data_IF_883834055055
#
_entry.id   IF_883834055055
#
_cell.length_a   1.000
_cell.length_b   1.000
_cell.length_c   1.000
_cell.angle_alpha   90.00
_cell.angle_beta   90.00
_cell.angle_gamma   90.00
#
_symmetry.space_group_name_H-M   'P 1'
#
loop_
_entity.id
_entity.type
_entity.pdbx_description
1 polymer ?
#
# COMPACT_ATOMS: atom_id res chain seq x y z
N UNK A 1 -9.52 1.31 24.17
CA UNK A 1 -10.89 0.60 23.76
C UNK A 1 -12.19 1.56 23.90
N UNK A 2 -12.33 1.31 25.03
CA UNK A 2 -13.85 1.61 24.83
C UNK A 2 -13.72 3.29 24.39
N UNK A 3 -13.07 4.28 25.11
CA UNK A 3 -12.48 5.48 24.43
C UNK A 3 -13.00 5.73 23.13
N UNK A 4 -11.95 5.01 22.21
CA UNK A 4 -12.14 4.87 20.65
C UNK A 4 -13.40 4.49 20.39
N UNK A 5 -14.08 3.75 20.93
CA UNK A 5 -15.30 2.93 20.86
C UNK A 5 -16.50 4.24 21.09
N UNK A 6 -15.96 5.41 21.86
CA UNK A 6 -17.04 5.99 21.83
C UNK A 6 -16.79 7.66 21.32
N UNK A 7 -15.68 7.45 20.70
CA UNK A 7 -15.70 8.50 19.72
C UNK A 7 -15.79 8.37 18.27
N UNK A 8 -15.85 7.31 18.18
CA UNK A 8 -16.53 6.33 16.62
C UNK A 8 -18.42 6.26 17.10
N UNK A 9 -18.70 6.25 18.06
CA UNK A 9 -19.80 6.28 17.93
C UNK A 9 -20.78 7.02 18.04
N UNK A 10 -20.62 7.99 17.81
CA UNK A 10 -21.55 9.12 17.23
C UNK A 10 -22.11 8.71 15.99
N UNK A 11 -21.51 8.40 15.01
CA UNK A 11 -21.44 7.62 13.40
C UNK A 11 -22.67 6.26 13.83
N UNK A 12 -22.40 6.25 14.67
CA UNK A 12 -24.30 5.00 15.02
C UNK A 12 -25.47 5.86 15.54
N UNK A 13 -26.24 6.18 15.34
CA UNK A 13 -27.11 6.88 16.10
C UNK A 13 -28.08 6.62 16.90
N UNK A 14 -28.30 5.27 16.50
CA UNK A 14 -29.01 4.21 17.38
C UNK A 14 -28.33 3.79 18.58
N UNK A 15 -28.74 3.43 19.83
CA UNK A 15 -28.03 3.03 20.81
C UNK A 15 -27.90 1.29 20.39
N UNK A 16 -28.50 0.87 20.16
CA UNK A 16 -28.38 -0.73 19.82
C UNK A 16 -27.92 -0.94 18.16
N UNK A 17 -27.37 0.59 17.51
CA UNK A 17 -26.94 -0.40 16.41
C UNK A 17 -25.61 -0.01 16.98
N UNK A 18 -25.18 1.29 17.83
CA UNK A 18 -23.77 1.28 18.79
C UNK A 18 -23.44 0.18 19.38
N UNK A 19 -24.32 -0.70 20.45
CA UNK A 19 -23.91 -2.10 20.54
C UNK A 19 -23.74 -3.31 19.99
N UNK A 20 -24.03 -3.21 18.53
CA UNK A 20 -24.00 -3.87 17.66
C UNK A 20 -22.52 -3.67 17.25
N UNK A 21 -22.10 -2.23 16.41
CA UNK A 21 -21.15 -1.88 15.94
C UNK A 21 -19.31 -2.19 17.69
N UNK A 22 -19.94 -2.03 18.43
CA UNK A 22 -18.88 -2.44 19.65
C UNK A 22 -18.87 -3.75 19.96
N UNK A 23 -20.18 -4.52 19.75
CA UNK A 23 -19.52 -6.10 19.45
C UNK A 23 -18.76 -6.82 18.19
N UNK A 24 -19.13 -6.25 17.53
CA UNK A 24 -18.57 -6.58 15.86
C UNK A 24 -17.09 -6.45 16.43
N UNK A 25 -16.61 -4.77 17.01
CA UNK A 25 -14.75 -4.46 16.46
C UNK A 25 -14.26 -5.69 17.45
N UNK A 26 -15.12 -5.46 19.22
CA UNK A 26 -14.11 -6.54 19.64
C UNK A 26 -14.20 -7.90 19.05
N UNK A 27 -15.54 -8.68 18.68
CA UNK A 27 -15.27 -9.56 18.28
C UNK A 27 -14.26 -9.59 16.73
N UNK A 28 -13.96 -8.73 16.12
CA UNK A 28 -12.67 -8.66 15.03
C UNK A 28 -11.72 -8.82 15.95
N UNK A 29 -11.27 -8.12 16.91
CA UNK A 29 -10.18 -8.44 17.84
C UNK A 29 -9.97 -9.38 18.48
N UNK A 30 -11.02 -9.74 18.76
CA UNK A 30 -11.25 -11.32 19.61
C UNK A 30 -10.43 -12.67 19.11
N UNK A 31 -10.58 -13.83 19.38
CA UNK A 31 -10.00 -14.64 19.36
C UNK A 31 -10.91 -15.83 18.03
N UNK A 32 -11.59 -15.04 17.81
CA UNK A 32 -12.49 -15.90 16.58
C UNK A 32 -12.09 -15.78 15.43
N UNK A 33 -12.14 -17.55 15.24
CA UNK A 33 -11.26 -18.15 13.91
C UNK A 33 -11.32 -17.70 12.87
N UNK A 34 -12.76 -17.60 12.39
CA UNK A 34 -13.40 -17.02 10.64
C UNK A 34 -14.18 -15.66 11.17
N UNK A 35 -13.65 -14.80 11.21
CA UNK A 35 -14.55 -12.98 11.56
C UNK A 35 -15.51 -12.62 10.74
N UNK A 36 -16.35 -13.82 10.25
CA UNK A 36 -17.40 -13.50 9.39
C UNK A 36 -18.67 -13.21 10.55
N UNK A 37 -19.99 -12.59 9.60
CA UNK A 37 -21.17 -12.23 10.57
C UNK A 37 -21.91 -13.78 11.61
N UNK A 38 -21.45 -14.74 11.55
CA UNK A 38 -22.42 -16.19 12.00
C UNK A 38 -21.32 -15.92 13.28
N UNK A 39 -20.14 -15.98 12.87
CA UNK A 39 -18.99 -16.32 14.36
C UNK A 39 -18.92 -15.21 15.16
N UNK A 40 -18.64 -13.48 14.18
CA UNK A 40 -18.95 -12.49 14.96
C UNK A 40 -19.74 -12.41 16.13
N UNK A 41 -21.37 -13.18 15.81
CA UNK A 41 -22.69 -12.98 16.32
C UNK A 41 -22.69 -14.03 17.48
N UNK A 42 -21.82 -15.24 17.59
CA UNK A 42 -21.64 -16.11 18.19
C UNK A 42 -20.74 -15.54 19.41
N UNK A 43 -19.51 -15.39 19.09
CA UNK A 43 -18.98 -14.42 19.97
C UNK A 43 -19.29 -13.61 20.82
N UNK A 44 -20.18 -12.74 20.31
CA UNK A 44 -20.84 -11.62 21.01
C UNK A 44 -21.92 -12.04 22.17
N UNK A 45 -22.46 -13.58 22.18
CA UNK A 45 -23.36 -13.90 21.95
C UNK A 45 -24.85 -13.90 22.38
N UNK A 46 -24.38 -14.12 20.77
CA UNK A 46 -26.27 -13.74 19.89
C UNK A 46 -26.52 -15.11 19.40
N UNK A 47 -27.61 -15.76 19.67
CA UNK A 47 -28.26 -16.71 18.72
C UNK A 47 -28.28 -16.98 16.81
N UNK A 48 -28.41 -15.63 16.60
CA UNK A 48 -28.52 -15.40 14.98
C UNK A 48 -27.40 -14.54 14.55
N UNK A 49 -27.10 -14.24 13.33
CA UNK A 49 -26.45 -13.47 12.80
C UNK A 49 -27.15 -12.18 11.95
N UNK A 50 -28.50 -11.92 12.06
CA UNK A 50 -29.00 -10.75 11.63
C UNK A 50 -28.83 -10.26 11.84
N UNK A 51 -27.97 -9.42 13.35
CA UNK A 51 -28.13 -8.39 13.72
C UNK A 51 -26.32 -7.83 13.24
N UNK A 52 -25.70 -8.63 13.05
CA UNK A 52 -24.43 -8.51 12.03
C UNK A 52 -24.81 -8.19 10.75
N UNK A 53 -25.98 -8.88 10.08
CA UNK A 53 -25.93 -8.86 8.97
C UNK A 53 -26.47 -7.44 8.69
N UNK A 54 -27.52 -7.10 9.90
CA UNK A 54 -28.37 -5.91 9.59
C UNK A 54 -27.55 -4.32 9.49
N UNK A 55 -26.60 -4.63 10.77
CA UNK A 55 -25.39 -3.58 10.58
C UNK A 55 -24.31 -2.91 9.56
N UNK A 56 -24.25 -4.25 8.89
CA UNK A 56 -23.62 -4.40 7.74
C UNK A 56 -24.18 -3.55 6.53
N UNK A 57 -25.84 -4.52 6.47
CA UNK A 57 -26.23 -4.37 5.05
C UNK A 57 -27.18 -2.75 5.06
N UNK A 58 -28.69 -3.35 6.17
CA UNK A 58 -29.56 -2.52 6.13
C UNK A 58 -29.47 -1.17 6.68
N UNK A 59 -28.56 -1.21 7.90
CA UNK A 59 -28.46 -0.59 8.54
C UNK A 59 -28.14 1.05 8.17
N UNK A 60 -28.94 2.38 8.71
CA UNK A 60 -28.15 3.68 8.32
C UNK A 60 -27.03 3.74 9.29
N UNK A 61 -26.24 4.04 8.83
CA UNK A 61 -25.04 4.67 9.27
C UNK A 61 -24.05 5.71 8.21
N UNK A 62 -23.02 6.59 8.82
CA UNK A 62 -22.25 7.21 7.60
C UNK A 62 -20.56 6.07 7.44
N UNK A 63 -20.46 5.41 6.89
CA UNK A 63 -19.18 4.42 6.53
C UNK A 63 -18.20 5.82 6.53
N UNK A 64 -18.28 6.67 5.82
CA UNK A 64 -17.38 7.43 5.09
C UNK A 64 -16.79 8.57 6.47
N UNK A 65 -17.93 8.80 7.68
CA UNK A 65 -17.44 9.35 8.47
C UNK A 65 -16.81 8.40 9.59
N UNK A 66 -17.18 7.37 9.42
CA UNK A 66 -15.92 6.50 10.27
C UNK A 66 -15.15 6.03 9.97
N UNK A 67 -14.74 6.14 8.29
CA UNK A 67 -13.00 5.93 7.72
C UNK A 67 -12.79 7.46 8.35
N UNK A 68 -13.40 8.42 8.38
CA UNK A 68 -12.29 9.63 8.71
C UNK A 68 -11.80 9.61 9.83
N UNK A 69 -13.17 9.07 11.03
CA UNK A 69 -12.75 8.48 12.46
C UNK A 69 -11.82 8.18 12.65
N UNK A 70 -11.40 6.70 11.43
CA UNK A 70 -10.53 6.23 11.75
C UNK A 70 -9.08 6.84 11.36
N UNK A 71 -9.16 7.24 10.37
CA UNK A 71 -7.85 8.07 10.11
C UNK A 71 -7.06 8.91 10.75
N UNK A 72 -8.09 9.99 11.94
CA UNK A 72 -7.73 10.46 12.43
C UNK A 72 -7.26 9.96 13.50
N UNK A 73 -7.72 8.78 14.57
CA UNK A 73 -7.12 8.33 15.17
C UNK A 73 -5.70 7.69 15.21
N UNK A 74 -5.62 7.40 13.95
CA UNK A 74 -4.34 6.48 13.26
C UNK A 74 -3.28 7.69 13.23
N UNK A 75 -3.67 8.54 12.68
CA UNK A 75 -2.81 9.97 12.35
C UNK A 75 -2.20 10.24 13.55
N UNK A 76 -3.16 10.82 14.33
CA UNK A 76 -3.13 11.15 15.50
C UNK A 76 -1.99 10.17 16.77
N UNK A 77 -2.51 9.10 16.67
CA UNK A 77 -1.77 7.85 17.41
C UNK A 77 -0.59 7.45 17.20
N UNK A 78 -0.31 7.83 15.79
CA UNK A 78 1.36 7.21 15.48
C UNK A 78 2.12 8.32 14.86
N UNK A 79 1.40 9.61 15.17
CA UNK A 79 2.23 10.63 15.08
C UNK A 79 3.60 10.40 15.29
N UNK A 80 4.85 11.24 14.76
CA UNK A 80 5.95 11.08 14.37
C UNK A 80 6.60 12.57 14.20
N UNK A 81 7.74 13.05 15.30
CA UNK A 81 8.44 13.84 14.71
C UNK A 81 8.86 14.08 13.00
N UNK A 82 9.87 12.71 12.97
CA UNK A 82 10.26 12.47 11.15
C UNK A 82 9.44 12.91 10.15
N UNK A 83 7.69 12.88 10.95
CA UNK A 83 6.61 12.45 9.70
C UNK A 83 6.05 11.24 9.56
N UNK A 84 5.55 11.34 8.56
CA UNK A 84 4.75 9.98 8.11
C UNK A 84 4.98 10.00 6.88
N UNK A 85 4.41 8.41 6.31
CA UNK A 85 4.01 8.54 4.53
C UNK A 85 3.20 7.66 4.12
N UNK A 86 2.70 8.13 3.56
CA UNK A 86 1.12 7.75 2.73
C UNK A 86 1.72 6.94 2.06
N UNK A 87 1.28 5.71 2.16
CA UNK A 87 1.52 4.31 0.65
C UNK A 87 0.20 4.03 0.11
N UNK A 88 0.06 4.12 -0.99
CA UNK A 88 -0.66 3.56 -1.47
C UNK A 88 -0.84 2.24 -2.02
N UNK A 89 -1.60 1.42 -1.72
CA UNK A 89 -1.64 -0.42 -2.44
C UNK A 89 -2.75 -0.87 -2.83
N UNK A 90 -2.65 -2.06 -3.14
CA UNK A 90 -4.33 -2.77 -2.98
C UNK A 90 -3.93 -4.10 -3.02
N UNK A 91 -4.86 -4.74 -2.26
CA UNK A 91 -4.67 -5.80 -2.42
C UNK A 91 -6.48 -7.22 -3.01
N UNK A 92 -5.67 -8.08 -3.39
CA UNK A 92 -6.78 -8.69 -3.42
C UNK A 92 -7.80 -9.71 -2.18
N UNK A 93 -8.62 -10.21 -2.75
CA UNK A 93 -10.00 -10.64 -1.94
C UNK A 93 -10.47 -11.78 -2.77
N UNK A 94 -9.84 -13.06 -2.49
CA UNK A 94 -10.22 -14.43 -2.43
C UNK A 94 -11.94 -14.42 -2.80
N UNK A 95 -12.69 -14.15 -3.98
CA UNK A 95 -14.42 -14.57 -3.89
C UNK A 95 -14.51 -14.95 -5.42
N UNK A 96 -15.68 -16.06 -5.02
CA UNK A 96 -16.22 -16.56 -6.39
C UNK A 96 -17.53 -16.40 -6.31
N UNK A 97 -18.41 -16.31 -7.82
CA UNK A 97 -19.52 -16.01 -7.84
C UNK A 97 -19.72 -14.76 -9.00
N UNK A 98 -20.90 -14.69 -9.37
CA UNK A 98 -21.26 -13.22 -10.02
C UNK A 98 -22.02 -12.40 -9.42
N UNK A 99 -22.36 -12.52 -7.99
CA UNK A 99 -23.37 -11.53 -7.71
C UNK A 99 -22.44 -10.47 -6.72
N UNK A 100 -21.63 -11.10 -6.14
CA UNK A 100 -20.62 -10.01 -5.45
C UNK A 100 -20.33 -9.01 -5.92
N UNK A 101 -20.22 -7.65 -5.37
CA UNK A 101 -19.59 -6.43 -5.87
C UNK A 101 -18.17 -6.64 -6.25
N UNK A 102 -17.48 -6.17 -8.14
CA UNK A 102 -16.60 -6.02 -8.17
C UNK A 102 -15.64 -7.37 -8.54
N UNK A 103 -16.12 -8.87 -7.76
CA UNK A 103 -15.93 -10.26 -8.29
C UNK A 103 -15.70 -10.12 -9.83
N UNK A 104 -14.46 -10.18 -10.05
CA UNK A 104 -14.29 -10.38 -11.82
C UNK A 104 -12.55 -11.45 -11.63
N UNK A 105 -12.68 -11.89 -12.96
CA UNK A 105 -10.91 -12.70 -12.76
C UNK A 105 -10.47 -11.66 -13.04
N UNK A 106 -9.26 -11.46 -12.10
CA UNK A 106 -8.12 -10.16 -12.32
C UNK A 106 -6.82 -11.05 -11.64
N UNK A 107 -5.61 -10.44 -12.18
CA UNK A 107 -4.83 -10.71 -11.72
C UNK A 107 -4.23 -10.21 -10.19
N UNK A 108 -4.12 -11.06 -9.47
CA UNK A 108 -3.44 -10.51 -7.81
C UNK A 108 -2.19 -11.25 -7.33
N UNK A 109 -1.25 -10.62 -6.95
CA UNK A 109 0.11 -10.51 -6.20
C UNK A 109 -0.07 -11.63 -5.44
N UNK A 110 -1.04 -11.17 -4.55
CA UNK A 110 -1.34 -11.78 -3.34
C UNK A 110 -1.84 -13.72 -3.03
N UNK A 111 -2.76 -14.04 -4.76
CA UNK A 111 -2.88 -15.07 -4.98
C UNK A 111 -2.49 -16.15 -6.13
N UNK A 112 -0.91 -15.12 -6.38
CA UNK A 112 0.05 -15.82 -7.49
C UNK A 112 -0.51 -15.82 -8.74
N UNK A 113 -1.56 -15.39 -9.05
CA UNK A 113 -2.16 -15.46 -10.51
C UNK A 113 -3.45 -14.85 -10.65
N UNK A 114 -3.99 -15.08 -11.93
CA UNK A 114 -5.37 -14.87 -12.11
C UNK A 114 -6.39 -15.62 -11.50
N UNK A 115 -7.37 -14.80 -10.54
CA UNK A 115 -7.83 -15.90 -10.26
C UNK A 115 -9.45 -15.00 -10.16
N UNK A 116 -10.64 -15.66 -9.64
CA UNK A 116 -11.79 -14.66 -9.17
C UNK A 116 -11.67 -14.35 -7.98
N UNK A 117 -11.52 -12.83 -7.80
CA UNK A 117 -11.30 -11.79 -7.01
C UNK A 117 -12.08 -10.54 -6.79
N UNK A 118 -12.09 -10.15 -5.63
CA UNK A 118 -12.52 -8.47 -5.63
C UNK A 118 -10.98 -7.83 -5.30
N UNK A 119 -10.81 -6.71 -5.39
CA UNK A 119 -9.63 -6.18 -5.51
C UNK A 119 -10.08 -4.64 -4.83
N UNK A 120 -9.22 -4.28 -3.67
CA UNK A 120 -9.53 -2.94 -2.77
C UNK A 120 -8.07 -2.19 -3.07
N UNK A 121 -8.19 -0.81 -3.29
CA UNK A 121 -7.56 -0.25 -3.51
C UNK A 121 -7.30 0.38 -1.61
N UNK A 122 -6.24 0.96 -1.04
CA UNK A 122 -5.91 1.49 0.64
C UNK A 122 -5.02 2.32 0.27
N UNK A 123 -5.09 3.58 1.33
CA UNK A 123 -3.96 4.39 1.76
C UNK A 123 -3.72 3.85 2.99
N UNK A 124 -2.71 3.71 3.36
CA UNK A 124 -1.59 3.33 4.79
C UNK A 124 -1.32 4.44 5.04
N UNK A 125 -1.15 4.93 6.68
CA UNK A 125 -0.44 5.73 7.08
C UNK A 125 1.00 4.87 7.71
N UNK A 126 1.98 5.53 7.63
CA UNK A 126 3.36 4.47 8.02
C UNK A 126 4.18 5.62 8.90
N UNK A 127 4.52 5.22 9.84
CA UNK A 127 5.53 6.06 10.94
C UNK A 127 6.68 5.02 11.24
N UNK A 128 7.68 5.83 11.90
CA UNK A 128 8.41 4.81 12.62
C UNK A 128 7.93 4.29 13.95
N UNK A 129 6.91 4.49 14.15
CA UNK A 129 5.88 3.88 16.03
C UNK A 129 5.00 2.70 14.75
N UNK A 130 4.59 3.15 14.00
CA UNK A 130 3.86 1.73 13.51
C UNK A 130 3.18 1.99 12.11
N UNK A 131 2.42 1.12 11.37
CA UNK A 131 1.38 1.07 10.33
C UNK A 131 -0.02 1.11 10.20
N UNK A 132 -1.14 1.54 10.02
CA UNK A 132 -2.10 0.85 9.73
C UNK A 132 -3.24 1.56 8.60
N UNK A 133 -3.94 0.76 7.98
CA UNK A 133 -5.16 1.42 6.54
C UNK A 133 -5.80 3.13 7.45
N UNK A 134 -5.97 3.51 6.41
CA UNK A 134 -6.35 5.11 6.50
C UNK A 134 -7.52 5.65 5.83
N UNK A 135 -7.37 4.98 4.82
CA UNK A 135 -8.91 5.03 3.42
C UNK A 135 -8.40 3.25 2.31
N UNK A 136 -9.91 3.36 1.77
CA UNK A 136 -9.92 2.56 1.37
C UNK A 136 -11.20 2.58 0.24
N UNK A 137 -10.97 2.19 -1.00
CA UNK A 137 -12.03 1.81 -2.25
C UNK A 137 -11.93 0.77 -3.11
N UNK A 138 -13.19 0.31 -3.33
CA UNK A 138 -13.49 -0.99 -4.25
C UNK A 138 -12.96 -0.93 -5.66
N UNK A 139 -11.68 -1.30 -5.93
CA UNK A 139 -11.83 -1.39 -7.45
C UNK A 139 -12.90 -2.37 -8.61
N UNK A 140 -13.79 -1.52 -9.24
CA UNK A 140 -14.87 -1.95 -9.91
C UNK A 140 -14.47 -2.22 -11.69
N UNK A 141 -14.23 -3.57 -12.30
CA UNK A 141 -13.63 -3.40 -13.44
C UNK A 141 -14.74 -2.82 -14.28
N UNK A 142 -14.50 -2.92 -15.74
CA UNK A 142 -15.42 -2.74 -16.68
C UNK A 142 -16.46 -3.38 -16.72
N UNK A 143 -16.25 -5.06 -16.96
CA UNK A 143 -17.19 -5.77 -17.09
C UNK A 143 -18.42 -5.55 -16.06
N UNK A 144 -18.21 -5.18 -14.56
CA UNK A 144 -19.49 -4.33 -13.87
C UNK A 144 -19.93 -3.23 -14.12
N UNK A 145 -19.07 -1.85 -14.35
CA UNK A 145 -19.93 -0.80 -14.87
C UNK A 145 -20.37 -0.84 -16.01
N UNK A 146 -20.10 -1.74 -17.42
CA UNK A 146 -21.09 -1.87 -18.20
C UNK A 146 -22.20 -3.09 -18.19
N UNK A 147 -22.39 -3.30 -16.93
CA UNK A 147 -23.28 -4.22 -16.93
C UNK A 147 -24.64 -3.70 -15.30
N UNK A 148 -25.33 -2.38 -15.66
CA UNK A 148 -25.83 -1.82 -14.94
C UNK A 148 -27.27 -2.17 -13.97
N UNK A 149 -27.33 -3.76 -14.82
CA UNK A 149 -28.53 -4.35 -13.52
C UNK A 149 -27.55 -5.17 -12.39
N UNK A 150 -26.80 -5.64 -12.99
CA UNK A 150 -25.78 -6.15 -12.31
C UNK A 150 -25.60 -5.36 -10.85
N UNK A 151 -25.17 -3.80 -11.13
CA UNK A 151 -24.80 -3.50 -10.52
C UNK A 151 -25.91 -2.67 -9.41
N UNK A 152 -26.91 -2.37 -10.17
CA UNK A 152 -27.81 -2.20 -9.29
C UNK A 152 -28.19 -2.83 -8.30
N UNK A 153 -28.55 -4.67 -8.74
CA UNK A 153 -28.69 -5.66 -8.04
C UNK A 153 -27.41 -5.88 -6.30
N UNK A 154 -26.08 -5.73 -6.72
CA UNK A 154 -25.08 -5.47 -6.07
C UNK A 154 -25.62 -4.20 -4.93
N UNK A 155 -26.50 -3.06 -5.56
CA UNK A 155 -26.42 -1.59 -4.98
C UNK A 155 -25.16 -0.97 -4.94
N UNK A 156 -24.20 -0.98 -6.19
CA UNK A 156 -23.77 0.17 -6.89
C UNK A 156 -24.31 1.60 -7.03
N UNK A 157 -24.17 2.68 -6.81
CA UNK A 157 -24.52 3.66 -7.15
C UNK A 157 -24.73 4.25 -8.15
N UNK A 158 -25.86 4.21 -9.35
CA UNK A 158 -25.66 5.18 -10.75
C UNK A 158 -24.62 5.63 -10.94
N UNK A 159 -24.55 6.49 -10.15
CA UNK A 159 -23.31 7.55 -10.41
C UNK A 159 -21.58 7.10 -10.67
N UNK A 160 -21.44 5.98 -9.87
CA UNK A 160 -20.27 4.66 -10.27
C UNK A 160 -19.86 4.58 -11.53
N UNK A 161 -18.72 5.28 -12.75
CA UNK A 161 -18.49 4.92 -13.28
C UNK A 161 -17.00 3.64 -13.21
N UNK A 162 -16.35 3.41 -14.20
CA UNK A 162 -15.43 3.08 -14.40
C UNK A 162 -14.35 4.03 -13.76
N UNK A 163 -13.29 3.89 -12.94
CA UNK A 163 -11.90 4.44 -12.69
C UNK A 163 -11.08 3.65 -12.40
N UNK A 164 -9.78 3.75 -13.11
CA UNK A 164 -8.04 3.11 -12.82
C UNK A 164 -7.87 3.01 -11.30
N UNK A 165 -7.27 2.23 -11.00
CA UNK A 165 -6.42 1.97 -9.71
C UNK A 165 -5.91 3.26 -8.99
N UNK A 166 -4.95 4.09 -9.90
CA UNK A 166 -4.76 5.63 -10.13
C UNK A 166 -5.47 6.70 -9.75
N UNK A 167 -6.77 6.30 -10.36
CA UNK A 167 -7.98 7.60 -10.14
C UNK A 167 -8.43 7.28 -9.12
N UNK A 168 -8.57 6.12 -8.89
CA UNK A 168 -9.06 5.35 -7.22
C UNK A 168 -8.10 6.13 -6.23
N UNK A 169 -7.35 6.13 -5.97
CA UNK A 169 -6.26 6.69 -5.52
C UNK A 169 -5.87 8.26 -5.58
N UNK A 170 -6.27 8.89 -6.02
CA UNK A 170 -6.02 10.29 -6.44
C UNK A 170 -7.29 10.79 -5.51
N UNK A 171 -8.30 10.00 -5.98
CA UNK A 171 -9.75 10.33 -4.53
C UNK A 171 -9.27 10.07 -3.27
N UNK A 172 -8.60 9.03 -2.77
CA UNK A 172 -8.07 8.59 -1.68
C UNK A 172 -7.07 9.99 -0.82
N UNK A 173 -6.38 9.96 -1.61
CA UNK A 173 -5.46 11.42 -1.45
C UNK A 173 -5.86 12.64 -1.05
N UNK A 174 -7.01 13.17 -2.19
CA UNK A 174 -7.86 14.26 -2.01
C UNK A 174 -8.46 14.22 -0.97
N UNK A 175 -9.03 13.37 -0.36
CA UNK A 175 -9.45 13.04 1.20
C UNK A 175 -8.78 13.17 2.09
N UNK A 176 -7.47 12.86 1.91
CA UNK A 176 -6.63 12.68 3.32
C UNK A 176 -6.00 14.03 3.32
N UNK A 177 -5.10 14.84 2.56
CA UNK A 177 -4.27 15.92 2.50
C UNK A 177 -4.60 16.56 3.41
N UNK A 178 -5.58 16.90 3.38
CA UNK A 178 -6.13 18.33 4.46
C UNK A 178 -5.86 18.01 5.61
N UNK A 179 -5.58 16.76 6.09
CA UNK A 179 -5.49 16.29 7.77
C UNK A 179 -3.56 15.69 7.61
N UNK A 180 -2.95 15.83 6.62
CA UNK A 180 -1.50 15.17 6.70
C UNK A 180 -0.43 16.47 7.29
N UNK A 181 0.49 16.21 7.56
CA UNK A 181 1.23 16.75 8.06
C UNK A 181 2.43 17.37 6.77
N UNK A 182 2.47 18.88 6.67
CA UNK A 182 3.33 19.06 5.90
C UNK A 182 4.37 18.05 5.70
N UNK A 183 5.56 17.84 6.27
CA UNK A 183 6.39 17.00 6.25
C UNK A 183 6.07 15.39 5.20
N UNK A 184 4.78 15.45 5.50
CA UNK A 184 4.61 13.89 4.64
C UNK A 184 4.99 13.50 2.87
N UNK A 185 5.24 12.32 3.16
CA UNK A 185 5.34 11.72 1.77
C UNK A 185 5.04 10.74 1.21
N UNK A 186 4.36 10.74 -0.09
CA UNK A 186 3.59 9.83 -0.59
C UNK A 186 4.52 8.22 -1.67
N UNK A 187 4.28 7.63 -0.88
CA UNK A 187 4.90 5.92 -1.38
C UNK A 187 4.01 5.22 -2.22
N UNK A 188 3.99 4.90 -3.79
CA UNK A 188 3.10 3.95 -4.27
C UNK A 188 4.24 2.70 -5.38
N UNK A 189 3.21 1.52 -5.68
CA UNK A 189 3.70 0.57 -6.20
C UNK A 189 3.46 0.87 -7.91
N UNK A 190 4.45 0.10 -8.20
CA UNK A 190 4.71 0.16 -9.93
C UNK A 190 3.26 0.65 -10.72
N UNK A 191 2.12 -0.37 -10.28
CA UNK A 191 0.55 0.51 -11.24
C UNK A 191 0.42 1.83 -11.28
N UNK A 192 1.18 2.65 -9.75
CA UNK A 192 0.80 4.17 -9.67
C UNK A 192 2.15 4.89 -10.53
N UNK A 193 3.22 4.55 -10.17
CA UNK A 193 4.64 4.93 -10.33
C UNK A 193 4.39 5.01 -11.90
N UNK A 194 4.00 4.11 -12.78
CA UNK A 194 4.14 4.02 -14.22
C UNK A 194 3.09 5.15 -14.74
N UNK A 195 1.94 5.41 -13.96
CA UNK A 195 1.30 6.75 -14.52
C UNK A 195 1.90 7.49 -14.50
N UNK A 196 1.64 8.25 -15.79
CA UNK A 196 2.45 9.94 -15.59
C UNK A 196 1.39 10.77 -14.92
N UNK A 197 0.22 10.83 -15.11
CA UNK A 197 -1.19 11.70 -15.21
C UNK A 197 -1.03 11.79 -13.26
N UNK A 198 -0.33 10.45 -12.52
CA UNK A 198 -0.55 10.19 -10.71
C UNK A 198 0.35 11.22 -11.01
N UNK A 199 1.54 11.13 -11.16
CA UNK A 199 2.74 11.89 -10.62
C UNK A 199 2.65 13.19 -10.90
N UNK A 200 1.68 13.63 -11.66
CA UNK A 200 1.58 15.01 -12.20
C UNK A 200 0.53 15.57 -10.85
N UNK A 201 -0.26 14.64 -10.63
CA UNK A 201 -1.33 14.91 -9.73
C UNK A 201 -0.77 15.02 -8.29
N UNK A 202 0.69 14.09 -8.01
CA UNK A 202 0.98 14.50 -6.47
C UNK A 202 2.07 15.86 -6.63
N UNK A 203 2.35 15.92 -7.78
CA UNK A 203 3.12 17.38 -8.04
C UNK A 203 2.57 18.31 -7.89
N UNK A 204 1.38 18.37 -8.17
CA UNK A 204 0.13 19.37 -8.49
C UNK A 204 -0.51 19.47 -6.83
N UNK A 205 -0.51 18.64 -6.09
CA UNK A 205 -0.49 18.64 -4.85
C UNK A 205 0.27 18.71 -4.00
N UNK A 206 1.48 19.48 -4.37
CA UNK A 206 2.83 19.40 -3.87
C UNK A 206 3.58 18.57 -2.72
N UNK A 207 2.56 17.20 -3.18
CA UNK A 207 2.98 16.01 -2.30
C UNK A 207 3.87 15.35 -3.22
N UNK A 208 5.21 15.33 -1.85
CA UNK A 208 6.52 15.04 -2.09
C UNK A 208 6.38 13.39 -2.38
N UNK A 209 6.96 12.75 -3.31
CA UNK A 209 6.88 11.01 -3.51
C UNK A 209 8.24 10.06 -3.56
N UNK A 210 8.45 9.23 -3.33
CA UNK A 210 8.96 7.93 -4.12
C UNK A 210 7.95 6.91 -4.52
N UNK A 211 7.55 6.99 -5.89
CA UNK A 211 7.08 5.64 -6.65
C UNK A 211 7.53 4.86 -7.21
N UNK A 212 7.49 3.46 -7.05
CA UNK A 212 7.92 2.05 -7.79
C UNK A 212 7.72 2.51 -9.22
N UNK A 213 8.94 2.10 -10.35
CA UNK A 213 8.53 1.95 -11.48
C UNK A 213 9.35 0.36 -12.15
N UNK A 214 8.74 0.62 -13.28
CA UNK A 214 9.71 -0.85 -14.25
C UNK A 214 10.98 -0.78 -14.29
N UNK A 215 11.71 -1.01 -14.73
CA UNK A 215 13.24 -1.06 -15.59
C UNK A 215 13.15 -0.50 -16.92
N UNK A 216 12.19 -0.57 -17.52
CA UNK A 216 11.69 -0.08 -18.74
C UNK A 216 10.87 1.36 -18.41
N UNK A 217 11.50 1.81 -17.86
CA UNK A 217 11.26 3.20 -17.43
C UNK A 217 12.22 4.40 -17.49
N UNK A 218 11.79 5.64 -18.83
CA UNK A 218 12.63 6.03 -19.41
C UNK A 218 12.57 7.20 -18.59
N UNK A 219 13.40 7.91 -18.48
CA UNK A 219 13.74 9.21 -17.79
C UNK A 219 14.46 10.06 -18.75
N UNK A 220 14.31 11.45 -18.57
CA UNK A 220 14.93 12.16 -19.54
C UNK A 220 16.48 12.63 -18.96
N UNK A 221 17.53 12.65 -18.52
CA UNK A 221 18.38 12.65 -17.77
C UNK A 221 19.35 13.24 -18.97
N UNK A 222 20.26 14.58 -19.03
CA UNK A 222 21.04 15.24 -19.96
C UNK A 222 21.80 14.17 -20.54
N UNK A 223 22.39 13.61 -22.07
CA UNK A 223 21.48 14.18 -23.24
C UNK A 223 20.97 13.38 -23.37
N UNK A 224 19.24 13.46 -23.49
CA UNK A 224 18.34 12.66 -23.84
C UNK A 224 17.70 11.79 -22.91
N UNK A 225 16.06 10.81 -23.57
CA UNK A 225 15.54 10.09 -23.30
C UNK A 225 16.27 8.45 -22.90
N UNK A 226 16.38 7.64 -21.50
CA UNK A 226 16.86 6.67 -21.40
C UNK A 226 16.48 6.00 -20.67
N UNK A 227 16.43 4.92 -20.78
CA UNK A 227 16.23 3.70 -19.60
C UNK A 227 16.53 3.91 -18.21
N UNK A 228 15.62 3.97 -16.89
CA UNK A 228 16.38 3.41 -15.84
C UNK A 228 17.76 2.37 -15.90
N UNK A 229 17.14 1.63 -16.03
CA UNK A 229 17.66 0.30 -15.85
C UNK A 229 19.48 0.30 -16.20
N UNK A 230 19.17 1.27 -17.70
CA UNK A 230 20.56 1.26 -18.50
C UNK A 230 21.91 2.26 -17.78
N UNK A 231 20.28 3.08 -17.22
CA UNK A 231 21.84 4.14 -16.12
C UNK A 231 22.50 3.48 -15.16
N UNK A 232 21.58 2.69 -14.12
CA UNK A 232 21.85 2.19 -13.06
C UNK A 232 22.96 1.30 -13.30
N UNK A 233 22.89 0.24 -14.75
CA UNK A 233 23.93 -0.76 -15.04
C UNK A 233 24.85 -0.27 -15.13
N UNK A 234 25.17 1.62 -15.64
CA UNK A 234 26.61 1.66 -15.64
C UNK A 234 27.01 3.05 -14.70
N UNK A 235 26.33 2.81 -13.73
CA UNK A 235 26.68 3.63 -12.46
C UNK A 235 28.34 2.51 -11.52
N UNK A 236 29.35 3.13 -11.42
CA UNK A 236 29.95 2.61 -10.80
C UNK A 236 30.13 2.12 -9.19
N UNK A 237 30.38 0.91 -8.78
CA UNK A 237 29.90 0.74 -7.27
C UNK A 237 30.51 1.70 -6.42
N UNK A 238 30.94 2.93 -6.12
CA UNK A 238 31.41 3.97 -5.37
C UNK A 238 30.33 4.89 -5.58
N UNK A 239 28.82 4.74 -6.53
CA UNK A 239 28.00 5.50 -6.61
C UNK A 239 26.91 4.84 -5.81
N UNK A 240 26.90 3.97 -5.27
CA UNK A 240 26.21 3.00 -4.60
C UNK A 240 25.85 3.04 -3.02
N UNK A 241 25.13 3.59 -2.51
CA UNK A 241 25.44 4.06 -0.75
C UNK A 241 24.59 2.59 -0.40
N UNK A 242 25.40 2.43 1.03
CA UNK A 242 24.95 1.02 1.95
C UNK A 242 23.99 1.91 2.79
N UNK A 243 22.93 1.86 3.03
CA UNK A 243 21.75 2.04 3.60
C UNK A 243 20.65 1.14 4.25
N UNK A 244 20.63 1.41 5.91
CA UNK A 244 19.74 1.03 6.54
C UNK A 244 18.50 1.06 6.50
N UNK A 245 17.58 0.04 6.02
CA UNK A 245 16.20 0.80 5.13
C UNK A 245 15.09 -0.10 6.22
N UNK A 246 15.41 0.24 7.78
CA UNK A 246 14.38 0.29 8.66
C UNK A 246 14.68 -0.94 9.22
N UNK A 247 13.89 -1.39 10.14
CA UNK A 247 13.74 -2.84 10.89
C UNK A 247 12.99 -3.37 10.22
N UNK A 248 13.06 -4.37 9.63
CA UNK A 248 12.40 -6.06 9.34
C UNK A 248 12.11 -6.83 10.61
N UNK A 249 10.95 -7.73 10.55
CA UNK A 249 10.54 -8.47 11.46
C UNK A 249 11.86 -9.68 11.23
N UNK A 250 12.75 -9.56 10.29
CA UNK A 250 14.32 -10.36 10.12
C UNK A 250 15.65 -10.09 10.46
N UNK A 251 15.58 -8.62 10.80
CA UNK A 251 16.42 -7.78 11.53
C UNK A 251 16.79 -6.66 10.35
N UNK A 252 17.59 -5.73 10.30
CA UNK A 252 17.97 -5.02 9.77
C UNK A 252 18.67 -4.84 8.59
N UNK A 253 17.94 -4.60 6.92
CA UNK A 253 18.18 -4.93 5.76
C UNK A 253 18.99 -3.95 5.40
N UNK A 254 20.08 -4.36 4.87
CA UNK A 254 20.96 -2.90 4.47
C UNK A 254 21.16 -3.35 3.01
N UNK A 255 20.59 -2.47 2.29
CA UNK A 255 20.42 -2.04 0.67
C UNK A 255 21.30 -1.35 0.40
N UNK A 256 21.90 -1.42 -1.37
CA UNK A 256 22.35 -0.43 -2.04
C UNK A 256 21.47 0.17 -2.63
N UNK A 257 21.88 1.79 -2.53
CA UNK A 257 21.11 2.43 -3.02
C UNK A 257 22.29 3.54 -4.09
N UNK A 258 21.09 3.33 -5.49
CA UNK A 258 22.22 4.59 -6.43
C UNK A 258 21.02 5.29 -6.35
N UNK A 259 21.07 6.81 -5.65
CA UNK A 259 20.46 8.06 -5.74
C UNK A 259 20.88 9.07 -6.85
N UNK A 260 20.38 9.47 -8.13
CA UNK A 260 20.86 10.33 -8.78
C UNK A 260 19.63 11.21 -9.25
N UNK A 261 19.74 13.00 -9.51
CA UNK A 261 19.11 13.82 -9.73
C UNK A 261 19.07 13.95 -11.05
N UNK A 262 17.36 13.89 -12.00
CA UNK A 262 16.93 14.08 -12.98
C UNK A 262 17.00 15.56 -13.42
N UNK A 263 18.07 16.24 -14.05
CA UNK A 263 17.50 17.62 -14.53
C UNK A 263 16.33 18.23 -14.73
N UNK A 264 15.66 18.95 -14.90
CA UNK A 264 14.31 19.16 -15.11
C UNK A 264 14.69 19.89 -16.70
N UNK A 265 13.78 19.64 -17.66
CA UNK A 265 14.64 20.07 -19.21
C UNK A 265 14.27 21.21 -19.31
N UNK A 266 13.22 22.17 -18.96
CA UNK A 266 13.42 23.37 -19.10
C UNK A 266 13.09 24.21 -17.65
N UNK A 267 13.51 23.84 -16.56
CA UNK A 267 13.59 24.96 -16.01
C UNK A 267 14.99 25.36 -14.85
N UNK A 268 15.90 26.39 -14.72
CA UNK A 268 16.97 26.05 -14.23
C UNK A 268 16.65 25.86 -12.86
N UNK A 269 17.41 25.67 -11.88
CA UNK A 269 17.26 25.34 -10.73
C UNK A 269 16.74 26.34 -9.83
N UNK A 270 15.83 26.46 -9.16
CA UNK A 270 14.83 27.46 -8.50
C UNK A 270 13.72 28.57 -9.34
N UNK A 271 12.77 28.07 -9.82
CA UNK A 271 12.20 29.14 -9.26
C UNK A 271 11.06 29.04 -8.21
N UNK A 272 11.21 29.80 -7.26
CA UNK A 272 10.82 29.81 -5.91
C UNK A 272 9.37 29.58 -5.50
N UNK A 273 9.07 28.55 -5.09
CA UNK A 273 7.27 28.44 -4.44
C UNK A 273 7.88 29.08 -2.94
N UNK A 274 7.70 29.76 -2.31
CA UNK A 274 7.84 30.08 -0.80
C UNK A 274 9.15 30.41 -0.05
N UNK A 275 10.14 30.82 -1.30
CA UNK A 275 11.27 31.51 -0.81
C UNK A 275 12.39 30.14 -0.28
N UNK A 276 11.99 29.12 -0.70
CA UNK A 276 12.58 27.63 -0.92
C UNK A 276 13.45 27.07 -2.51
N UNK A 277 14.33 26.38 -2.62
CA UNK A 277 14.78 25.82 -3.87
C UNK A 277 14.09 24.56 -3.93
N UNK A 278 13.32 24.87 -4.92
CA UNK A 278 11.96 23.63 -4.77
C UNK A 278 11.26 23.38 -6.50
N UNK A 279 11.29 22.54 -7.02
CA UNK A 279 11.31 21.13 -6.68
C UNK A 279 12.72 20.50 -7.16
N UNK A 280 12.96 19.38 -6.90
CA UNK A 280 13.89 18.16 -8.00
C UNK A 280 13.24 16.76 -7.75
N UNK A 281 13.58 16.19 -9.40
CA UNK A 281 13.44 14.75 -9.46
C UNK A 281 14.53 13.83 -9.17
N UNK A 282 14.08 12.86 -8.82
CA UNK A 282 15.61 11.94 -8.61
C UNK A 282 14.82 10.52 -9.83
N UNK A 283 15.84 9.87 -10.26
CA UNK A 283 15.95 8.62 -10.26
C UNK A 283 16.64 7.87 -9.66
N UNK A 284 16.13 6.13 -8.30
CA UNK A 284 16.85 5.17 -7.64
C UNK A 284 17.08 4.14 -8.59
N UNK A 285 17.39 3.56 -8.03
CA UNK A 285 18.09 2.30 -8.36
C UNK A 285 18.14 1.45 -6.64
N UNK A 286 17.84 0.19 -6.31
CA UNK A 286 17.92 -0.68 -5.16
C UNK A 286 18.36 -1.73 -5.46
N UNK A 287 19.84 -2.57 -4.89
CA UNK A 287 20.03 -4.22 -5.09
C UNK A 287 20.14 -3.94 -3.61
N UNK A 288 19.79 -5.58 -3.07
CA UNK A 288 20.46 -6.75 -2.46
C UNK A 288 22.35 -6.09 -2.31
N UNK A 289 23.07 -6.05 -1.54
CA UNK A 289 24.38 -6.70 -1.39
C UNK A 289 24.69 -8.02 -2.27
N UNK A 290 23.85 -8.92 -1.48
CA UNK A 290 23.86 -10.17 -2.21
C UNK A 290 23.61 -10.63 -3.44
N UNK A 291 23.29 -9.87 -3.95
CA UNK A 291 22.19 -10.38 -5.29
C UNK A 291 21.98 -8.86 -6.04
N UNK A 292 23.45 -8.35 -6.35
CA UNK A 292 23.40 -6.81 -7.22
C UNK A 292 22.59 -6.92 -8.98
N UNK A 293 22.34 -7.90 -9.37
CA UNK A 293 21.46 -7.84 -10.71
C UNK A 293 20.09 -8.09 -10.77
N UNK A 294 19.69 -7.81 -9.04
CA UNK A 294 18.29 -7.72 -8.56
C UNK A 294 17.77 -6.32 -8.13
N UNK A 295 17.65 -5.42 -9.24
CA UNK A 295 17.20 -4.23 -9.15
C UNK A 295 15.83 -3.90 -8.68
N UNK A 296 15.30 -3.08 -7.86
CA UNK A 296 14.37 -2.67 -8.06
C UNK A 296 14.52 -0.46 -8.20
N UNK A 297 13.12 -0.10 -9.16
CA UNK A 297 13.91 1.09 -9.65
C UNK A 297 12.70 2.14 -9.30
N UNK A 298 12.65 3.23 -8.41
CA UNK A 298 11.84 4.27 -8.98
C UNK A 298 12.38 5.69 -9.06
N UNK A 299 11.39 6.26 -9.43
CA UNK A 299 11.36 8.19 -9.45
C UNK A 299 10.72 8.67 -8.14
N UNK A 300 11.04 10.18 -8.09
CA UNK A 300 11.37 10.76 -7.01
C UNK A 300 10.94 12.03 -7.47
N UNK A 301 10.27 12.83 -6.78
CA UNK A 301 9.71 14.11 -6.66
C UNK A 301 9.63 15.11 -5.29
N UNK A 302 10.50 16.04 -4.52
CA UNK A 302 10.10 16.53 -3.71
C UNK A 302 11.32 17.95 -3.31
N UNK A 303 11.66 18.22 -2.13
CA UNK A 303 12.52 19.04 -1.82
C UNK A 303 13.89 19.17 -2.07
N UNK A 304 14.65 20.10 -2.90
CA UNK A 304 15.91 20.01 -3.76
C UNK A 304 17.12 19.46 -2.38
N UNK A 305 16.61 19.93 -1.34
CA UNK A 305 17.79 19.77 -0.58
C UNK A 305 17.36 18.05 0.43
N UNK A 306 16.70 17.43 0.42
CA UNK A 306 16.50 15.72 0.44
C UNK A 306 17.32 15.24 0.41
N UNK A 307 18.33 14.56 1.73
CA UNK A 307 19.12 13.61 1.86
C UNK A 307 18.89 12.65 1.04
N UNK A 308 19.56 11.57 0.10
CA UNK A 308 19.36 10.07 -0.27
C UNK A 308 18.73 9.03 0.71
N UNK A 309 19.29 9.23 2.25
CA UNK A 309 18.94 8.33 2.88
C UNK A 309 17.45 8.48 3.61
N UNK A 310 16.64 9.77 3.24
CA UNK A 310 15.50 10.26 3.66
C UNK A 310 14.86 9.74 1.96
N UNK A 311 15.01 9.31 0.97
CA UNK A 311 14.87 9.20 -0.28
C UNK A 311 14.22 7.25 0.14
N UNK A 312 15.23 6.59 0.51
CA UNK A 312 15.17 5.11 0.80
C UNK A 312 14.35 5.16 1.59
N UNK A 313 14.50 5.61 2.85
CA UNK A 313 13.34 5.47 4.31
C UNK A 313 11.54 5.70 3.26
N UNK A 314 11.60 6.74 3.07
CA UNK A 314 9.99 6.84 1.99
C UNK A 314 9.77 5.76 1.23
N UNK A 315 10.88 5.31 0.09
CA UNK A 315 10.63 3.85 -0.44
C UNK A 315 10.64 2.83 0.52
N UNK A 316 11.36 2.71 1.49
CA UNK A 316 11.00 1.45 2.03
C UNK A 316 10.00 1.70 2.67
N UNK A 317 9.47 2.33 3.62
CA UNK A 317 7.49 2.61 3.47
C UNK A 317 6.90 1.35 3.45
N UNK A 318 6.97 0.90 2.42
CA UNK A 318 5.89 0.48 1.47
C UNK A 318 5.59 -1.14 2.01
N UNK A 319 7.28 -1.81 2.59
CA UNK A 319 7.29 -2.70 3.41
C UNK A 319 6.12 -2.65 4.82
N UNK A 320 6.02 -1.55 4.95
CA UNK A 320 5.07 -1.51 6.28
C UNK A 320 3.42 -1.61 6.00
N UNK A 321 3.05 -1.50 4.39
CA UNK A 321 2.09 -1.23 4.37
C UNK A 321 1.27 -3.21 4.18
N UNK A 322 2.32 -3.67 3.83
CA UNK A 322 2.08 -5.26 3.63
C UNK A 322 1.73 -5.75 4.82
N UNK A 323 2.52 -5.11 5.88
CA UNK A 323 2.61 -5.51 7.17
C UNK A 323 0.94 -5.42 7.94
N UNK A 324 0.60 -3.82 7.44
CA UNK A 324 -0.42 -3.31 8.07
C UNK A 324 -1.77 -4.03 7.39
N UNK A 325 -1.70 -4.42 6.20
CA UNK A 325 -2.49 -5.57 5.42
C UNK A 325 -2.86 -6.57 5.90
N UNK A 326 -1.49 -7.27 6.18
CA UNK A 326 -1.33 -8.69 6.81
C UNK A 326 -2.12 -8.77 8.19
N UNK A 327 -1.53 -7.63 8.72
CA UNK A 327 -2.45 -7.37 10.31
C UNK A 327 -4.01 -7.59 10.18
N UNK A 328 -4.73 -6.39 8.80
CA UNK A 328 -5.64 -6.16 8.52
C UNK A 328 -6.80 -7.67 8.38
N UNK A 329 -5.51 -8.64 7.13
CA UNK A 329 -6.50 -9.69 6.65
C UNK A 329 -6.36 -10.68 7.66
N UNK A 330 -5.56 -11.12 8.49
CA UNK A 330 -4.97 -12.32 9.46
C UNK A 330 -5.63 -12.06 10.67
N UNK A 331 -5.63 -11.17 11.38
CA UNK A 331 -5.93 -10.04 12.81
C UNK A 331 -7.47 -9.27 12.74
N UNK A 332 -7.45 -8.88 12.02
CA UNK A 332 -8.69 -7.85 11.81
C UNK A 332 -10.05 -8.27 10.99
N UNK A 333 -9.35 -9.55 10.28
CA UNK A 333 -11.29 -9.84 9.73
C UNK A 333 -10.97 -9.21 8.09
N UNK A 334 -10.27 -8.50 7.55
CA UNK A 334 -10.08 -7.25 6.28
C UNK A 334 -10.72 -8.52 5.33
N UNK A 335 -10.11 -9.92 5.22
CA UNK A 335 -10.14 -10.91 4.22
C UNK A 335 -11.81 -12.32 4.54
N UNK A 336 -12.02 -11.82 5.99
CA UNK A 336 -12.97 -13.02 6.20
C UNK A 336 -14.82 -12.65 5.83
N UNK A 337 -15.06 -11.67 5.43
CA UNK A 337 -16.54 -11.08 5.12
C UNK A 337 -17.21 -11.87 4.48
N UNK A 338 -18.57 -11.95 4.27
CA UNK A 338 -19.23 -12.68 3.36
C UNK A 338 -20.62 -11.92 3.13
N UNK A 339 -20.69 -10.51 2.93
CA UNK A 339 -21.11 -9.15 2.19
C UNK A 339 -21.07 -9.86 1.02
N UNK A 340 -21.78 -8.91 0.01
CA UNK A 340 -22.09 -8.89 -1.37
C UNK A 340 -22.76 -7.78 -1.73
N UNK A 341 -22.93 -7.13 -0.65
CA UNK A 341 -23.14 -5.59 -1.89
C UNK A 341 -22.02 -4.65 -1.63
N UNK A 342 -22.48 -3.50 -2.46
CA UNK A 342 -21.49 -2.06 -2.78
C UNK A 342 -21.25 -1.36 -0.90
N UNK A 343 -22.63 -1.31 -0.26
CA UNK A 343 -22.59 -0.88 1.04
C UNK A 343 -22.04 -1.36 1.95
N UNK A 344 -22.23 -2.83 2.36
CA UNK A 344 -21.69 -3.96 3.08
C UNK A 344 -19.86 -4.12 2.62
N UNK A 345 -19.61 -3.68 1.39
CA UNK A 345 -17.94 -4.20 1.12
C UNK A 345 -17.82 -2.76 2.13
N UNK A 346 -17.80 -1.77 1.97
CA UNK A 346 -17.14 -0.33 2.67
C UNK A 346 -17.76 -0.56 3.96
N UNK A 347 -18.36 -1.42 4.72
CA UNK A 347 -18.53 -0.95 6.06
C UNK A 347 -17.53 -2.31 7.02
N UNK A 348 -17.61 -3.38 6.27
CA UNK A 348 -16.60 -4.14 6.85
C UNK A 348 -15.29 -4.02 6.34
N UNK A 349 -15.16 -3.44 5.34
CA UNK A 349 -13.63 -3.27 5.31
C UNK A 349 -13.21 -2.08 6.45
N UNK A 350 -14.19 -0.57 6.88
CA UNK A 350 -13.51 0.07 8.05
C UNK A 350 -14.04 -0.03 9.28
N UNK A 351 -14.78 -0.88 9.56
CA UNK A 351 -14.66 -1.58 10.64
C UNK A 351 -13.06 -2.86 10.75
N UNK A 352 -12.91 -3.47 9.70
CA UNK A 352 -11.54 -3.89 9.89
C UNK A 352 -10.40 -3.30 9.99
N UNK A 353 -10.53 -1.83 9.45
CA UNK A 353 -9.20 -0.74 9.32
C UNK A 353 -9.95 -0.27 10.85
N UNK A 354 -10.93 -0.12 11.66
CA UNK A 354 -10.81 0.30 12.94
C UNK A 354 -10.04 -0.67 13.91
N UNK A 355 -10.28 -1.91 14.07
CA UNK A 355 -9.50 -2.74 14.71
C UNK A 355 -8.58 -2.72 14.50
N UNK A 356 -7.82 -2.81 12.85
CA UNK A 356 -6.65 -2.66 13.09
C UNK A 356 -5.08 -1.24 13.61
N UNK A 357 -6.15 -0.06 13.18
CA UNK A 357 -5.87 0.72 13.89
C UNK A 357 -5.68 1.02 15.10
N UNK A 358 -6.40 0.49 15.56
CA UNK A 358 -6.66 0.04 17.52
C UNK A 358 -5.45 -0.45 17.63
N UNK A 359 -5.12 -2.04 17.03
CA UNK A 359 -4.03 -2.70 17.50
C UNK A 359 -2.78 -1.88 17.32
N UNK A 360 -2.74 -1.15 16.07
CA UNK A 360 -1.53 -0.45 15.76
C UNK A 360 -1.05 0.58 16.38
N UNK A 361 -1.83 1.59 16.91
CA UNK A 361 -1.91 2.55 17.96
C UNK A 361 -1.67 1.95 19.29
N UNK A 362 -1.73 0.58 19.57
CA UNK A 362 -1.54 0.17 21.09
C UNK A 362 -0.20 -0.10 21.13
N UNK A 363 0.14 -0.81 19.73
CA UNK A 363 1.53 -0.94 19.91
C UNK A 363 2.25 -0.12 20.31
N UNK A 364 2.45 1.07 19.35
CA UNK A 364 3.09 2.02 19.25
C UNK A 364 2.91 2.96 20.81
N UNK A 365 1.71 2.44 21.86
CA UNK A 365 1.71 3.18 23.03
C UNK A 365 2.38 2.15 24.04
N UNK A 366 2.28 0.47 23.74
CA UNK A 366 3.24 -0.06 24.63
C UNK A 366 4.70 -0.17 24.26
N UNK A 367 5.36 0.35 23.56
CA UNK A 367 6.57 0.15 23.02
C UNK A 367 7.19 1.80 23.55
N UNK A 368 6.23 2.69 23.73
CA UNK A 368 6.99 3.98 24.11
C UNK A 368 7.08 4.04 25.98
N UNK A 369 6.10 3.69 26.71
CA UNK A 369 5.79 2.44 27.66
C UNK A 369 6.79 2.09 28.38
N UNK A 370 7.79 1.03 27.18
CA UNK A 370 8.32 0.23 27.99
C UNK A 370 9.45 0.53 28.68
N UNK A 371 9.97 -0.05 29.66
CA UNK A 371 11.26 0.53 30.33
C UNK A 371 12.31 0.65 29.62
N UNK A 372 13.49 1.25 29.86
CA UNK A 372 14.35 1.63 29.22
C UNK A 372 15.56 1.04 28.86
N UNK A 373 15.82 -0.62 29.28
CA UNK A 373 16.77 -1.46 29.23
C UNK A 373 16.87 -2.23 27.90
N UNK A 374 15.59 -1.83 26.98
CA UNK A 374 15.70 -2.36 25.70
C UNK A 374 16.79 -1.26 24.54
N UNK A 375 16.63 0.02 24.80
CA UNK A 375 17.19 1.60 23.90
C UNK A 375 18.19 1.26 24.33
N UNK A 376 19.70 0.87 25.18
CA UNK A 376 21.17 0.89 25.06
C UNK A 376 21.82 -0.31 23.98
N UNK A 377 20.86 -1.32 24.26
CA UNK A 377 21.15 -2.44 22.90
C UNK A 377 21.67 -1.66 21.68
N UNK A 378 21.27 -0.82 21.09
CA UNK A 378 21.28 -0.20 19.50
C UNK A 378 22.05 0.56 19.47
N UNK A 379 22.17 1.36 20.26
CA UNK A 379 23.27 2.57 20.26
C UNK A 379 24.65 1.86 20.57
N UNK A 380 25.29 1.49 19.47
CA UNK A 380 26.58 1.13 19.38
C UNK A 380 27.93 1.87 20.04
N UNK A 381 28.64 1.20 20.88
CA UNK A 381 29.87 2.18 21.49
C UNK A 381 30.92 0.70 20.59
N UNK A 382 31.61 1.65 19.64
CA UNK A 382 32.58 0.55 18.98
C UNK A 382 33.51 -0.64 19.97
N UNK A 383 33.91 -1.44 20.04
CA UNK A 383 35.23 -2.31 20.69
C UNK A 383 36.29 -1.92 20.47
N UNK A 384 36.94 -1.27 21.75
CA UNK A 384 38.27 -0.50 22.05
C UNK A 384 39.03 -2.10 22.47
N UNK A 385 40.21 -2.48 21.59
CA UNK A 385 41.10 -3.44 21.53
C UNK A 385 41.52 -4.06 23.04
N UNK A 386 41.41 -5.81 22.99
CA UNK A 386 42.41 -6.43 24.19
C UNK A 386 43.80 -5.25 24.95
N UNK A 387 43.88 -5.94 26.11
CA UNK A 387 44.85 -6.41 26.27
C UNK A 387 45.08 -7.70 27.20
N UNK A 388 46.22 -8.49 26.63
CA UNK A 388 46.46 -9.78 27.39
C UNK A 388 46.56 -9.82 28.91
N UNK A 389 46.30 -10.82 29.17
CA UNK A 389 47.15 -11.74 30.35
C UNK A 389 46.84 -11.31 32.39
N UNK A 390 47.19 -12.61 32.55
CA UNK A 390 47.67 -12.72 33.88
C UNK A 390 46.17 -13.38 34.54
N UNK A 391 46.26 -14.99 34.82
CA UNK A 391 46.15 -16.08 35.94
C UNK A 391 45.45 -15.49 37.14
N UNK A 392 43.80 -15.79 38.14
CA UNK A 392 44.15 -16.23 39.09
C UNK A 392 42.66 -17.33 39.29
N UNK A 393 42.86 -18.02 40.18
CA UNK A 393 42.07 -19.30 40.37
C UNK A 393 40.80 -18.98 41.29
N UNK A 394 39.92 -19.78 42.12
CA UNK A 394 39.19 -20.01 42.99
C UNK A 394 37.44 -19.85 42.94
N UNK A 395 36.20 -20.33 42.97
CA UNK A 395 36.36 -21.87 43.65
C UNK A 395 35.14 -22.67 43.16
N UNK A 396 35.05 -24.13 43.48
CA UNK A 396 34.06 -24.63 43.77
C UNK A 396 32.47 -24.01 44.26
N UNK A 397 31.66 -25.22 44.46
CA UNK A 397 30.64 -25.74 43.77
C UNK A 397 29.00 -26.19 44.40
N UNK A 398 28.37 -26.63 44.01
CA UNK A 398 27.84 -27.18 43.04
C UNK A 398 26.19 -27.44 42.80
N UNK A 399 25.29 -28.23 42.39
CA UNK A 399 24.05 -29.26 41.83
C UNK A 399 23.48 -28.22 40.89
N UNK A 400 22.44 -28.79 40.12
CA UNK A 400 21.81 -30.27 39.74
C UNK A 400 21.71 -30.88 38.36
N UNK A 401 21.93 -32.10 38.28
CA UNK A 401 21.07 -32.59 36.55
C UNK A 401 19.94 -32.74 36.94
N UNK A 402 19.32 -32.75 35.18
CA UNK A 402 18.37 -33.68 35.04
C UNK A 402 18.34 -33.19 33.41
N UNK A 403 18.17 -33.82 32.78
CA UNK A 403 18.35 -33.80 31.08
C UNK A 403 16.96 -33.67 30.31
N UNK A 404 16.97 -32.89 29.07
CA UNK A 404 16.12 -32.34 28.64
C UNK A 404 15.98 -32.21 26.87
N UNK A 405 15.42 -33.52 25.94
CA UNK A 405 16.16 -33.57 24.39
C UNK A 405 15.96 -32.47 23.54
N UNK A 406 17.29 -32.67 22.17
CA UNK A 406 17.08 -31.20 21.82
C UNK A 406 15.99 -31.40 20.76
N UNK A 407 15.34 -30.01 19.85
CA UNK A 407 14.31 -29.81 19.43
C UNK A 407 15.37 -30.40 17.39
N UNK A 408 14.66 -30.88 17.07
CA UNK A 408 14.59 -31.79 15.64
C UNK A 408 15.44 -30.04 15.04
N UNK A 409 16.16 -30.45 13.56
CA UNK A 409 16.44 -29.87 12.61
C UNK A 409 15.20 -29.82 11.64
N UNK A 410 14.32 -28.99 11.13
CA UNK A 410 13.97 -29.12 10.05
C UNK A 410 14.90 -27.98 8.64
N UNK A 411 15.04 -28.91 7.81
CA UNK A 411 15.77 -28.88 6.57
C UNK A 411 14.82 -27.11 6.03
N UNK A 412 15.91 -26.56 5.49
CA UNK A 412 15.54 -25.56 4.05
C UNK A 412 15.39 -26.05 2.88
N UNK A 413 13.91 -25.97 2.91
CA UNK A 413 13.56 -26.06 1.35
C UNK A 413 14.07 -25.46 0.39
N UNK A 414 15.14 -25.86 -0.58
CA UNK A 414 15.39 -24.30 -1.58
C UNK A 414 14.12 -24.73 -3.09
N UNK A 415 13.50 -23.52 -2.79
CA UNK A 415 12.71 -23.78 -4.62
C UNK A 415 13.41 -22.93 -5.52
N UNK A 416 14.11 -23.91 -6.18
CA UNK A 416 15.00 -23.75 -7.72
C UNK A 416 13.62 -23.18 -8.35
N UNK A 417 13.29 -21.85 -9.35
CA UNK A 417 12.44 -21.77 -9.96
C UNK A 417 13.37 -22.21 -11.64
N UNK A 418 13.00 -23.29 -12.16
CA UNK A 418 13.42 -23.54 -13.69
C UNK A 418 12.35 -23.10 -14.35
N UNK A 419 12.71 -22.35 -15.41
CA UNK A 419 12.00 -21.55 -16.45
C UNK A 419 11.59 -22.44 -17.77
N UNK A 420 10.03 -22.90 -18.13
CA UNK A 420 10.28 -23.15 -19.10
C UNK A 420 10.75 -22.70 -20.45
N UNK A 421 11.43 -23.33 -21.53
CA UNK A 421 11.54 -22.93 -23.25
C UNK A 421 10.73 -23.04 -23.72
N UNK A 422 10.49 -22.08 -24.95
CA UNK A 422 8.69 -22.05 -25.86
C UNK A 422 8.71 -23.19 -26.58
N UNK A 423 7.61 -24.23 -26.66
CA UNK A 423 7.49 -24.92 -27.62
C UNK A 423 6.59 -24.15 -28.98
N UNK A 424 7.13 -24.40 -29.80
CA UNK A 424 6.96 -24.22 -31.15
C UNK A 424 5.87 -25.36 -31.59
N UNK A 425 4.06 -24.73 -31.91
CA UNK A 425 3.75 -25.85 -32.91
C UNK A 425 3.17 -24.39 -33.56
N UNK A 426 3.40 -24.90 -35.42
CA UNK A 426 2.49 -24.22 -36.39
C UNK A 426 1.41 -25.01 -36.16
N UNK A 427 0.37 -24.23 -37.59
CA UNK A 427 -1.04 -24.03 -37.54
C UNK A 427 -1.26 -25.06 -38.47
N UNK A 428 -3.12 -25.28 -38.67
CA UNK A 428 -3.60 -26.15 -39.49
C UNK A 428 -4.93 -25.59 -40.00
N UNK A 429 -4.83 -25.13 -41.21
CA UNK A 429 -5.67 -25.08 -42.20
C UNK A 429 -7.31 -24.82 -42.17
N UNK A 430 -7.48 -23.86 -42.51
CA UNK A 430 -8.23 -23.85 -43.87
C UNK A 430 -9.66 -24.26 -44.18
N UNK A 431 -10.37 -23.80 -43.96
CA UNK A 431 -12.14 -24.47 -44.56
C UNK A 431 -12.69 -22.46 -45.06
N UNK A 432 -12.73 -22.30 -46.66
CA UNK A 432 -13.10 -21.54 -46.92
C UNK A 432 -14.50 -21.38 -47.06
N UNK A 433 -15.31 -19.97 -47.16
CA UNK A 433 -16.56 -19.73 -47.88
C UNK A 433 -17.17 -18.04 -47.69
N UNK A 434 -16.82 -17.82 -49.10
CA UNK A 434 -16.74 -16.97 -49.79
C UNK A 434 -18.32 -16.12 -49.11
N UNK A 435 -17.83 -14.88 -48.97
CA UNK A 435 -18.76 -13.88 -49.69
C UNK A 435 -18.63 -12.30 -48.80
N UNK A 436 -17.79 -11.04 -49.15
CA UNK A 436 -18.23 -10.17 -50.29
C UNK A 436 -18.81 -9.00 -49.55
N UNK A 437 -18.13 -8.37 -49.58
CA UNK A 437 -18.56 -6.56 -50.09
C UNK A 437 -17.38 -5.60 -49.99
N UNK A 438 -17.04 -4.26 -49.95
CA UNK A 438 -16.12 -3.66 -50.70
C UNK A 438 -16.73 -2.18 -50.15
N UNK A 439 -15.92 -1.67 -48.86
CA UNK A 439 -16.40 -0.05 -48.58
C UNK A 439 -14.98 0.36 -48.23
N UNK A 440 -13.91 1.08 -49.14
CA UNK A 440 -13.00 2.49 -49.16
C UNK A 440 -13.33 2.83 -47.68
N UNK A 441 -12.22 3.39 -47.75
CA UNK A 441 -11.70 4.28 -46.63
C UNK A 441 -11.61 5.71 -47.00
N UNK A 442 -11.85 6.53 -46.70
CA UNK A 442 -11.92 8.16 -46.91
C UNK A 442 -10.58 8.49 -46.50
N UNK A 443 -9.73 9.45 -46.67
CA UNK A 443 -8.62 10.36 -46.24
C UNK A 443 -9.32 11.60 -46.10
N UNK A 444 -8.99 12.64 -45.02
CA UNK A 444 -9.21 13.67 -44.59
C UNK A 444 -8.36 14.79 -45.71
N UNK A 445 -10.21 15.70 -46.26
CA UNK A 445 -9.90 16.93 -47.02
C UNK A 445 -10.05 18.12 -46.03
N UNK A 446 -9.31 18.80 -45.74
CA UNK A 446 -9.27 20.02 -44.97
C UNK A 446 -10.20 21.61 -45.83
N UNK A 447 -10.65 22.38 -44.85
CA UNK A 447 -11.04 23.60 -45.44
C UNK A 447 -10.62 24.38 -44.44
N UNK A 448 -10.34 25.77 -45.03
CA UNK A 448 -9.80 27.29 -44.33
C UNK A 448 -10.98 28.17 -44.24
N UNK A 449 -10.71 29.04 -43.47
CA UNK A 449 -11.60 30.46 -43.69
C UNK A 449 -12.69 30.56 -42.25
N UNK A 450 -12.73 31.33 -41.31
CA UNK A 450 -11.72 33.06 -41.48
C UNK A 450 -12.12 33.79 -40.64
N UNK A 451 -10.89 34.73 -40.35
CA UNK A 451 -11.35 35.78 -39.39
C UNK A 451 -11.98 36.97 -39.46
N UNK A 452 -12.85 37.45 -38.27
CA UNK A 452 -13.85 38.76 -38.43
C UNK A 452 -13.61 39.41 -37.02
N UNK A 453 -12.86 40.80 -37.24
CA UNK A 453 -12.64 42.00 -36.74
C UNK A 453 -13.30 42.54 -37.03
N UNK A 454 -14.00 43.53 -35.30
CA UNK A 454 -14.20 45.34 -35.39
C UNK A 454 -16.27 45.16 -35.80
N UNK A 455 -15.93 46.11 -34.90
CA UNK A 455 -15.96 47.60 -34.28
C UNK A 455 -16.48 47.91 -33.07
N UNK A 456 -16.06 49.01 -32.16
CA UNK A 456 -16.59 50.10 -31.27
C UNK A 456 -16.64 50.77 -32.28
N UNK A 457 -17.83 52.10 -31.94
CA UNK A 457 -17.18 52.90 -30.96
C UNK A 457 -17.59 53.02 -29.80
#
# INVERSE_FOLDING_TARGET
MEELLQQVGDVFPRADLRRRAKACVRGLLGPVSRKNGWQLAEYAGWRRPDGQQHLLDRAKWDVDELRDGVRRYALDGLADSAGGVLVIDETGFAKKGKTSVGVARQFTGSLGGVFPCQIGVFAAWATTRGATLVDREIYLPQVWTGDRERCAAAQVPETVGFATKPRLAEKMIDRILPELAENTWLAADEVYGRDGGFRSFAESRQLPYVVNVSSAQTVLPRPGWRRIDKLAAAADDSEWQLIEAGPSQTGSRWWQWWVRRIADPEEPVGSAVRGQPWPSRWMIARRRPETPDDLDYYLAWGPSGTPPEHLAHVAGARWRVEDAIKLGKHQCGLADYEVRHWHGWYRHITLSMLAAAFLAVQAATDDADAPAPLREALSGDEPDEEPKGGSTRTSSAPNSSSPTPPPRSASSLRSSTRRPHPSTVGPPTDCGGHAGDDITRPTPTGIIADAGLANSP
#
